data_IF_710638723274
#
_entry.id   IF_710638723274
#
_cell.length_a   1.000
_cell.length_b   1.000
_cell.length_c   1.000
_cell.angle_alpha   90.00
_cell.angle_beta   90.00
_cell.angle_gamma   90.00
#
_symmetry.space_group_name_H-M   'P 1'
#
loop_
_entity.id
_entity.type
_entity.pdbx_description
1 polymer ?
#
# COMPACT_ATOMS: atom_id res chain seq x y z
N UNK A 1 4.19 25.91 -28.84
CA UNK A 1 5.31 26.85 -28.23
C UNK A 1 5.57 26.90 -26.45
N UNK A 2 4.20 27.06 -26.13
CA UNK A 2 4.17 27.27 -24.61
C UNK A 2 4.12 26.01 -23.37
N UNK A 3 4.03 24.53 -24.28
CA UNK A 3 3.91 23.49 -23.44
C UNK A 3 5.18 22.64 -23.31
N UNK A 4 5.94 23.03 -24.23
CA UNK A 4 7.71 22.91 -23.71
C UNK A 4 8.51 23.74 -22.69
N UNK A 5 7.76 24.05 -21.90
CA UNK A 5 8.50 25.14 -20.18
C UNK A 5 8.13 24.11 -19.34
N UNK A 6 7.06 23.47 -19.25
CA UNK A 6 6.75 22.70 -18.49
C UNK A 6 7.42 21.22 -18.24
N UNK A 7 8.23 20.65 -19.12
CA UNK A 7 8.85 19.75 -18.89
C UNK A 7 10.27 20.27 -18.34
N UNK A 8 10.52 19.60 -17.00
CA UNK A 8 11.92 19.95 -16.89
C UNK A 8 13.28 19.32 -17.99
N UNK A 9 13.99 20.06 -18.44
CA UNK A 9 15.46 19.76 -19.71
C UNK A 9 16.12 18.42 -18.93
N UNK A 10 15.99 18.10 -18.09
CA UNK A 10 16.45 16.61 -17.86
C UNK A 10 15.78 16.07 -18.83
N UNK A 11 14.77 16.13 -18.99
CA UNK A 11 14.02 14.78 -19.59
C UNK A 11 13.97 14.83 -21.57
N UNK A 12 14.59 15.85 -21.76
CA UNK A 12 14.61 15.88 -23.07
C UNK A 12 16.18 15.29 -23.49
N UNK A 13 16.97 15.37 -22.67
CA UNK A 13 18.53 14.63 -22.58
C UNK A 13 18.73 13.40 -22.43
N UNK A 14 17.25 12.67 -22.23
CA UNK A 14 17.73 11.25 -22.02
C UNK A 14 18.44 10.38 -23.12
N UNK A 15 19.23 9.45 -23.33
CA UNK A 15 19.69 9.30 -24.57
C UNK A 15 18.44 8.36 -25.00
N UNK A 16 18.20 8.64 -26.40
CA UNK A 16 17.47 7.98 -26.98
C UNK A 16 17.85 6.36 -27.30
N UNK A 17 17.84 5.64 -26.63
CA UNK A 17 19.15 4.18 -26.60
C UNK A 17 18.09 3.07 -25.60
N UNK A 18 17.74 3.00 -25.47
CA UNK A 18 17.30 1.66 -24.78
C UNK A 18 16.46 0.49 -25.04
N UNK A 19 16.90 -0.50 -25.84
CA UNK A 19 16.63 -1.55 -25.83
C UNK A 19 16.01 -2.44 -25.04
N UNK A 20 14.72 -2.62 -25.23
CA UNK A 20 14.33 -3.28 -23.89
C UNK A 20 14.40 -4.92 -23.76
N UNK A 21 15.67 -5.28 -23.73
CA UNK A 21 16.61 -6.37 -23.05
C UNK A 21 16.83 -6.57 -21.97
N UNK A 22 15.71 -6.86 -21.37
CA UNK A 22 15.93 -7.90 -19.98
C UNK A 22 17.52 -9.00 -19.88
N UNK A 23 18.02 -7.79 -19.23
CA UNK A 23 19.40 -7.95 -18.66
C UNK A 23 19.17 -9.82 -18.33
N UNK A 24 19.67 -10.90 -19.04
CA UNK A 24 19.56 -12.00 -18.44
C UNK A 24 20.70 -12.04 -17.38
N UNK A 25 20.86 -11.60 -16.15
CA UNK A 25 21.73 -11.95 -15.41
C UNK A 25 22.14 -13.03 -14.85
N UNK A 26 23.08 -13.55 -14.93
CA UNK A 26 23.65 -14.47 -14.52
C UNK A 26 23.57 -15.31 -12.93
N UNK A 27 22.86 -16.09 -12.94
CA UNK A 27 22.64 -17.22 -11.66
C UNK A 27 22.16 -16.70 -10.66
N UNK A 28 20.75 -15.29 -10.40
CA UNK A 28 19.92 -15.48 -9.50
C UNK A 28 18.55 -15.18 -10.51
N UNK A 29 18.25 -16.30 -11.08
CA UNK A 29 16.87 -16.37 -11.27
C UNK A 29 15.72 -17.04 -10.39
N UNK A 30 16.14 -16.99 -9.48
CA UNK A 30 15.30 -17.75 -8.57
C UNK A 30 14.73 -16.54 -7.18
N UNK A 31 15.16 -15.40 -7.47
CA UNK A 31 14.46 -14.64 -6.12
C UNK A 31 13.03 -13.57 -7.24
N UNK A 32 12.13 -13.87 -6.63
CA UNK A 32 11.20 -12.85 -7.14
C UNK A 32 11.38 -11.53 -6.82
N UNK A 33 10.77 -10.93 -8.25
CA UNK A 33 11.32 -9.10 -8.06
C UNK A 33 10.65 -8.66 -7.02
N UNK A 34 10.64 -7.82 -6.11
CA UNK A 34 10.50 -7.23 -4.88
C UNK A 34 8.80 -6.74 -5.23
N UNK A 35 8.40 -6.37 -6.11
CA UNK A 35 7.14 -5.91 -6.87
C UNK A 35 6.22 -7.05 -7.00
N UNK A 36 6.57 -8.42 -7.17
CA UNK A 36 6.05 -9.20 -6.99
C UNK A 36 5.24 -9.59 -6.07
N UNK A 37 5.89 -9.48 -4.70
CA UNK A 37 5.18 -9.48 -3.61
C UNK A 37 3.93 -8.68 -3.39
N UNK A 38 3.91 -7.62 -4.20
CA UNK A 38 3.06 -6.50 -4.29
C UNK A 38 1.76 -7.32 -4.68
N UNK A 39 1.68 -7.88 -6.01
CA UNK A 39 0.67 -8.09 -6.87
C UNK A 39 -0.79 -8.73 -5.81
N UNK A 40 -0.21 -9.85 -4.37
CA UNK A 40 -1.08 -10.36 -3.94
C UNK A 40 -2.34 -9.07 -3.24
N UNK A 41 -1.21 -7.82 -3.30
CA UNK A 41 -2.52 -6.87 -2.16
C UNK A 41 -3.27 -6.24 -3.00
N UNK A 42 -3.69 -6.19 -4.45
CA UNK A 42 -4.42 -5.50 -5.04
C UNK A 42 -5.56 -5.89 -4.69
N UNK A 43 -5.97 -6.96 -4.44
CA UNK A 43 -7.75 -7.97 -3.84
C UNK A 43 -7.87 -7.16 -2.84
N UNK A 44 -7.08 -6.71 -1.48
CA UNK A 44 -7.13 -6.54 -0.49
C UNK A 44 -7.54 -5.51 0.12
N UNK A 45 -7.72 -4.17 -1.14
CA UNK A 45 -7.60 -2.58 -1.41
C UNK A 45 -9.12 -2.59 -1.73
N UNK A 46 -9.50 -3.41 -2.20
CA UNK A 46 -10.97 -3.42 -2.06
C UNK A 46 -11.67 -4.23 -1.80
N UNK A 47 -11.14 -5.25 -0.95
CA UNK A 47 -12.01 -6.52 0.00
C UNK A 47 -12.09 -5.17 1.87
N UNK A 48 -11.09 -4.52 1.91
CA UNK A 48 -11.09 -4.11 3.35
C UNK A 48 -12.46 -2.79 3.42
N UNK A 49 -12.42 -1.65 2.07
CA UNK A 49 -13.59 -0.87 2.51
C UNK A 49 -14.98 -1.36 1.95
N UNK A 50 -14.88 -2.38 1.27
CA UNK A 50 -16.07 -3.11 1.06
C UNK A 50 -16.78 -4.10 2.83
N UNK A 51 -16.01 -4.48 3.28
CA UNK A 51 -16.55 -5.02 4.70
C UNK A 51 -16.47 -4.02 5.86
N UNK A 52 -15.64 -2.60 5.74
CA UNK A 52 -16.43 -1.31 6.50
C UNK A 52 -17.52 -1.30 6.54
N UNK A 53 -17.96 -1.22 4.96
CA UNK A 53 -18.87 -0.59 4.61
C UNK A 53 -20.11 -1.65 4.92
N UNK A 54 -19.78 -3.06 4.87
CA UNK A 54 -20.84 -3.77 5.02
C UNK A 54 -21.15 -3.56 7.09
N UNK A 55 -20.06 -3.87 7.50
CA UNK A 55 -20.39 -3.45 8.83
C UNK A 55 -20.99 -2.25 9.44
N UNK A 56 -20.45 -1.09 8.55
CA UNK A 56 -21.24 0.16 9.45
C UNK A 56 -22.73 0.27 8.85
N UNK A 57 -23.09 -0.68 7.97
CA UNK A 57 -24.36 -0.59 7.57
C UNK A 57 -25.13 -1.32 8.57
N UNK A 58 -24.53 -2.89 8.82
CA UNK A 58 -25.45 -3.60 9.52
C UNK A 58 -25.08 -3.65 11.19
N UNK A 59 -24.59 -2.48 11.48
CA UNK A 59 -24.68 -1.82 12.81
C UNK A 59 -25.62 -0.87 13.12
N UNK A 60 -26.19 0.01 11.85
CA UNK A 60 -27.09 1.08 11.88
C UNK A 60 -28.56 0.57 11.44
N UNK A 61 -28.63 -0.99 10.87
CA UNK A 61 -29.71 -1.57 10.55
C UNK A 61 -30.11 -2.63 11.98
N UNK A 62 -29.15 -2.59 12.89
CA UNK A 62 -29.45 -3.49 14.17
C UNK A 62 -29.61 -4.78 13.37
N UNK A 63 -29.22 -5.30 12.67
CA UNK A 63 -29.08 -6.83 12.11
C UNK A 63 -28.81 -7.62 12.08
N UNK A 64 -29.05 -9.02 12.15
CA UNK A 64 -28.58 -10.11 12.59
C UNK A 64 -27.35 -10.38 12.70
N UNK A 65 -27.28 -10.89 14.25
CA UNK A 65 -25.55 -10.63 14.90
C UNK A 65 -24.60 -11.45 13.50
N UNK A 66 -25.09 -12.08 12.60
CA UNK A 66 -24.05 -12.96 12.13
C UNK A 66 -23.50 -11.77 10.89
N UNK A 67 -24.56 -11.13 10.19
CA UNK A 67 -23.69 -10.09 9.59
C UNK A 67 -22.46 -8.97 9.68
N UNK A 68 -22.77 -8.66 11.13
CA UNK A 68 -21.47 -7.61 11.57
C UNK A 68 -20.23 -8.68 11.87
N UNK A 69 -20.58 -10.06 12.17
CA UNK A 69 -19.46 -11.03 12.48
C UNK A 69 -18.26 -11.60 11.29
N UNK A 70 -19.47 -11.93 10.23
CA UNK A 70 -19.17 -12.00 8.75
C UNK A 70 -17.87 -10.95 8.19
N UNK A 71 -18.36 -9.59 8.43
CA UNK A 71 -17.71 -8.67 8.08
C UNK A 71 -16.48 -8.34 8.74
N UNK A 72 -16.48 -8.41 10.01
CA UNK A 72 -15.63 -8.21 10.77
C UNK A 72 -14.27 -9.30 10.65
N UNK A 73 -14.56 -10.00 10.29
CA UNK A 73 -13.50 -11.22 10.19
C UNK A 73 -13.01 -11.41 8.60
N UNK A 74 -13.83 -10.74 7.34
CA UNK A 74 -13.72 -10.23 6.31
C UNK A 74 -12.05 -8.79 6.39
N UNK A 75 -12.79 -7.94 7.47
CA UNK A 75 -11.84 -7.07 7.63
C UNK A 75 -10.19 -7.40 7.79
N UNK A 76 -10.71 -8.33 9.50
CA UNK A 76 -9.51 -9.14 9.70
C UNK A 76 -8.22 -9.71 8.74
N UNK A 77 -9.10 -10.82 7.73
CA UNK A 77 -8.56 -11.35 6.74
C UNK A 77 -7.67 -10.77 6.08
N UNK A 78 -8.31 -9.49 4.86
CA UNK A 78 -7.99 -8.68 4.35
C UNK A 78 -6.49 -7.74 5.40
N UNK A 79 -6.63 -7.36 6.29
CA UNK A 79 -5.37 -7.17 7.23
C UNK A 79 -4.64 -7.95 7.62
N UNK A 80 -4.49 -9.19 7.30
CA UNK A 80 -3.85 -10.45 7.87
C UNK A 80 -3.09 -10.49 6.21
N UNK A 81 -3.74 -10.16 5.49
CA UNK A 81 -3.58 -10.92 3.92
C UNK A 81 -2.13 -9.60 3.26
N UNK A 82 -2.69 -8.68 3.74
CA UNK A 82 -1.84 -7.42 2.90
C UNK A 82 -0.48 -7.03 3.97
N UNK A 83 -0.39 -7.91 5.42
CA UNK A 83 0.24 -7.37 6.10
C UNK A 83 1.80 -8.20 5.61
N UNK A 84 1.53 -9.91 5.02
CA UNK A 84 2.75 -10.43 4.88
C UNK A 84 3.57 -9.61 3.46
N UNK A 85 2.98 -9.30 2.39
CA UNK A 85 3.32 -8.61 1.16
C UNK A 85 3.91 -7.63 1.77
N UNK A 86 3.52 -6.52 2.45
CA UNK A 86 4.12 -5.29 3.11
C UNK A 86 5.09 -5.20 3.72
N UNK A 87 5.23 -6.75 4.62
CA UNK A 87 6.75 -6.98 5.57
C UNK A 87 8.32 -7.13 4.42
N UNK A 88 7.33 -8.38 3.56
CA UNK A 88 8.37 -8.56 2.23
C UNK A 88 9.22 -7.50 1.75
N UNK A 89 8.22 -6.57 1.45
CA UNK A 89 8.89 -5.69 0.19
C UNK A 89 9.61 -4.72 0.97
N UNK A 90 9.22 -4.29 2.73
CA UNK A 90 9.82 -3.74 2.87
C UNK A 90 11.67 -4.36 3.68
N UNK A 91 11.50 -5.46 3.44
CA UNK A 91 12.77 -6.88 3.48
C UNK A 91 13.49 -6.03 2.32
N UNK A 92 13.09 -6.73 1.65
CA UNK A 92 13.43 -6.83 -0.15
C UNK A 92 14.36 -5.32 -0.82
N UNK A 93 13.28 -4.17 -0.69
CA UNK A 93 14.20 -2.82 -0.70
C UNK A 93 14.82 -2.67 0.11
N UNK A 94 14.99 -2.79 1.53
CA UNK A 94 15.79 -2.33 2.38
C UNK A 94 17.10 -2.71 3.18
N UNK A 95 17.21 -4.07 2.50
CA UNK A 95 18.37 -5.32 2.38
C UNK A 95 18.87 -5.39 4.21
N UNK A 96 19.97 -4.70 4.34
CA UNK A 96 21.03 -4.67 5.28
C UNK A 96 20.08 -3.87 6.59
N UNK A 97 19.25 -2.70 5.80
CA UNK A 97 18.56 -2.08 7.03
C UNK A 97 17.04 -2.52 7.28
N UNK A 98 16.69 -3.30 6.59
CA UNK A 98 14.99 -3.90 6.56
C UNK A 98 14.40 -3.99 8.04
N UNK A 99 15.56 -4.18 8.96
CA UNK A 99 14.97 -4.73 10.54
C UNK A 99 14.52 -2.67 11.12
N UNK A 100 15.69 -2.41 11.11
CA UNK A 100 14.98 -0.47 10.99
C UNK A 100 13.57 0.16 10.77
N UNK A 101 13.52 -0.63 8.96
CA UNK A 101 12.20 0.26 8.47
C UNK A 101 11.16 -0.46 9.31
N UNK A 102 11.20 -1.97 9.01
CA UNK A 102 9.84 -2.77 9.94
C UNK A 102 9.82 -2.44 11.05
N UNK A 103 10.83 -1.69 11.67
CA UNK A 103 10.10 -1.28 13.46
C UNK A 103 9.87 -0.10 13.26
N UNK A 104 9.95 0.71 12.51
CA UNK A 104 9.48 2.06 12.27
C UNK A 104 8.13 2.03 11.94
N UNK A 105 7.29 1.08 10.88
CA UNK A 105 5.96 1.14 10.61
C UNK A 105 5.04 0.03 11.58
N UNK A 106 5.84 -0.26 12.41
CA UNK A 106 4.84 -1.04 13.99
C UNK A 106 4.57 -0.33 14.69
N UNK A 107 4.72 0.95 15.51
CA UNK A 107 4.33 1.81 16.39
C UNK A 107 3.65 2.67 15.79
N UNK A 108 3.70 2.79 14.10
CA UNK A 108 2.60 3.55 13.36
C UNK A 108 1.32 3.16 13.91
N UNK A 109 1.53 1.58 13.02
CA UNK A 109 0.23 0.71 13.35
C UNK A 109 -0.57 0.46 14.76
N UNK A 110 0.78 0.64 15.56
CA UNK A 110 0.09 0.39 16.63
C UNK A 110 -0.75 1.63 17.68
N UNK A 111 -0.40 2.91 17.30
CA UNK A 111 -0.65 3.96 17.27
C UNK A 111 -2.03 4.66 16.48
N UNK A 112 -2.11 3.89 15.32
CA UNK A 112 -3.61 4.03 15.07
C UNK A 112 -4.61 2.97 15.26
N UNK A 113 -4.18 1.65 15.96
CA UNK A 113 -5.06 0.97 16.16
C UNK A 113 -5.57 1.16 17.75
N UNK A 114 -4.60 2.17 18.67
CA UNK A 114 -5.02 2.67 19.79
C UNK A 114 -5.85 3.96 20.17
N UNK A 115 -5.45 4.86 18.74
CA UNK A 115 -6.20 6.06 18.40
C UNK A 115 -7.82 5.39 18.22
N UNK A 116 -7.87 5.01 17.03
CA UNK A 116 -9.13 4.24 16.38
C UNK A 116 -10.41 4.03 17.84
N UNK A 117 -10.01 3.21 18.96
CA UNK A 117 -10.83 2.92 19.93
C UNK A 117 -11.20 4.16 20.54
N UNK A 118 -9.87 4.85 20.98
CA UNK A 118 -10.52 5.90 22.04
C UNK A 118 -11.41 7.21 20.86
N UNK A 119 -10.86 7.56 19.49
CA UNK A 119 -11.96 8.16 18.19
C UNK A 119 -13.09 7.83 17.73
N UNK A 120 -13.09 6.29 18.21
CA UNK A 120 -14.81 5.98 18.24
C UNK A 120 -15.60 6.63 18.67
N UNK A 121 -15.80 6.33 19.87
CA UNK A 121 -16.62 6.61 20.75
C UNK A 121 -17.73 8.12 19.80
N UNK A 122 -16.65 9.22 20.22
CA UNK A 122 -16.80 10.22 19.68
C UNK A 122 -17.18 10.57 18.34
N UNK A 123 -16.88 9.68 17.49
CA UNK A 123 -17.41 10.09 15.94
C UNK A 123 -18.85 9.14 15.68
N UNK A 124 -19.17 7.84 16.82
CA UNK A 124 -20.30 7.10 16.60
C UNK A 124 -21.57 8.17 17.29
N UNK A 125 -20.91 9.14 18.17
CA UNK A 125 -21.95 10.13 18.68
C UNK A 125 -22.48 11.06 18.00
N UNK A 126 -21.53 11.44 17.21
CA UNK A 126 -21.66 13.02 16.44
C UNK A 126 -22.12 12.17 15.12
N UNK A 127 -22.25 11.14 13.83
CA UNK A 127 -22.45 10.62 12.45
C UNK A 127 -23.51 9.05 13.10
N UNK A 128 -23.05 8.83 13.77
CA UNK A 128 -24.06 7.27 13.83
C UNK A 128 -22.81 6.26 13.53
N UNK A 129 -23.54 4.90 13.46
CA UNK A 129 -22.98 3.91 13.14
C UNK A 129 -22.47 4.07 11.56
N UNK A 130 -23.45 4.06 11.08
CA UNK A 130 -23.13 3.85 9.04
C UNK A 130 -22.01 5.19 9.06
N UNK A 131 -22.98 6.62 8.89
CA UNK A 131 -21.96 7.35 8.09
C UNK A 131 -20.49 7.46 8.82
N UNK A 132 -20.56 6.84 10.04
CA UNK A 132 -19.12 7.29 10.40
C UNK A 132 -17.93 5.92 9.85
N UNK A 133 -18.68 4.44 9.75
CA UNK A 133 -17.71 3.86 9.22
C UNK A 133 -17.52 4.03 7.95
N UNK A 134 -18.73 4.50 6.71
CA UNK A 134 -18.56 4.71 5.24
C UNK A 134 -17.43 6.32 5.10
N UNK A 135 -17.28 6.86 6.43
CA UNK A 135 -16.24 8.11 6.36
C UNK A 135 -14.69 7.46 6.29
N UNK A 136 -14.60 6.33 7.29
CA UNK A 136 -13.68 5.88 7.77
C UNK A 136 -12.98 5.18 6.21
N UNK A 137 -14.32 3.85 5.73
CA UNK A 137 -14.29 3.75 4.46
C UNK A 137 -13.43 4.77 3.19
N UNK A 138 -14.09 5.69 3.33
CA UNK A 138 -13.57 6.62 2.53
C UNK A 138 -12.05 7.31 2.55
N UNK A 139 -11.90 7.32 3.40
CA UNK A 139 -10.60 7.78 3.92
C UNK A 139 -9.94 6.84 3.28
N UNK A 140 -9.84 5.53 3.52
CA UNK A 140 -9.02 4.70 3.07
C UNK A 140 -8.47 4.19 1.79
N UNK A 141 -10.06 4.64 1.08
CA UNK A 141 -10.01 4.50 -0.19
C UNK A 141 -8.73 5.75 -1.02
N UNK A 142 -8.88 6.74 -0.47
CA UNK A 142 -8.12 7.66 -0.29
C UNK A 142 -6.92 7.58 -0.13
N UNK A 143 -6.17 6.71 0.95
CA UNK A 143 -4.74 6.52 1.12
C UNK A 143 -4.11 5.01 -0.01
N UNK A 144 -5.15 4.47 -0.53
CA UNK A 144 -5.05 3.56 -1.48
C UNK A 144 -4.30 3.73 -2.24
N UNK A 145 -3.91 4.98 -3.15
CA UNK A 145 -2.84 4.95 -4.44
C UNK A 145 -1.83 5.12 -4.05
N UNK A 146 -1.22 4.97 -2.43
CA UNK A 146 -0.15 5.22 -2.04
C UNK A 146 0.97 4.29 -2.77
N UNK A 147 0.32 2.85 -2.36
CA UNK A 147 0.61 1.46 -3.41
C UNK A 147 1.53 1.25 -4.55
N UNK A 148 -0.02 1.92 -5.18
CA UNK A 148 0.14 2.27 -6.53
C UNK A 148 0.69 3.16 -7.28
N UNK A 149 0.90 4.07 -6.70
CA UNK A 149 2.66 5.11 -6.63
C UNK A 149 3.60 4.25 -7.02
N UNK A 150 3.90 3.55 -5.79
CA UNK A 150 5.20 2.36 -5.70
C UNK A 150 5.56 1.64 -6.72
N UNK A 151 4.27 1.16 -7.83
CA UNK A 151 4.38 0.22 -8.54
C UNK A 151 4.61 0.92 -9.53
N UNK A 152 4.69 2.20 -9.98
CA UNK A 152 4.66 3.40 -10.78
C UNK A 152 5.99 3.80 -11.12
N UNK A 153 6.89 4.23 -9.59
CA UNK A 153 8.13 4.41 -10.34
C UNK A 153 9.17 3.64 -9.83
N UNK A 154 9.16 2.44 -10.94
CA UNK A 154 9.83 1.22 -10.86
C UNK A 154 11.23 1.91 -11.38
N UNK A 155 11.32 3.43 -12.05
CA UNK A 155 11.95 3.68 -13.33
C UNK A 155 13.41 4.22 -12.68
N UNK A 156 13.36 4.83 -11.03
CA UNK A 156 14.08 6.00 -11.20
C UNK A 156 15.29 4.58 -10.08
N UNK A 157 14.85 3.96 -9.23
CA UNK A 157 15.84 3.04 -8.31
C UNK A 157 17.09 2.34 -9.03
N UNK A 158 16.12 1.55 -10.06
CA UNK A 158 17.07 0.74 -10.93
C UNK A 158 18.28 1.82 -11.81
N UNK A 159 18.50 2.75 -11.96
CA UNK A 159 18.96 3.58 -12.57
C UNK A 159 20.30 4.37 -11.65
N UNK A 160 19.92 4.24 -10.78
CA UNK A 160 20.96 4.51 -9.43
C UNK A 160 21.88 3.16 -9.01
N UNK A 161 21.82 1.90 -9.22
CA UNK A 161 22.53 1.02 -8.43
C UNK A 161 23.41 0.85 -9.95
N UNK A 162 22.73 0.72 -11.19
CA UNK A 162 23.78 0.80 -11.83
C UNK A 162 24.79 2.09 -12.60
N UNK A 163 24.43 3.19 -11.89
CA UNK A 163 25.44 3.93 -11.50
C UNK A 163 26.43 3.97 -10.13
N UNK A 164 26.73 3.72 -9.79
CA UNK A 164 26.87 3.23 -8.48
C UNK A 164 27.97 2.06 -9.34
N UNK A 165 27.46 0.85 -9.69
CA UNK A 165 28.25 -0.15 -10.21
C UNK A 165 29.27 0.05 -11.42
N UNK A 166 28.98 1.25 -12.13
CA UNK A 166 30.00 1.83 -13.00
C UNK A 166 31.02 2.94 -12.89
N UNK A 167 30.94 3.33 -11.20
CA UNK A 167 32.11 4.11 -10.54
C UNK A 167 33.08 3.21 -9.77
N UNK A 168 33.12 1.62 -10.05
CA UNK A 168 34.20 1.20 -9.17
C UNK A 168 34.68 0.77 -10.85
#
# INVERSE_FOLDING_TARGET
>A
MFLRALIPQWLLEAPRGLSTRKPALIGIDDQPLPQNSLIPTIPDIALFPAGLFIYGWSLQYHVHWIVPTLATSLCGFSLASSTTPMMNFLVDIFGDRSASAVAAVLPMRYLMGTFLPVAAPYMYKSLGYGCAKSLLAFILLVIVPVPLLAIVQPKVISTMHSMEAYKK
#
